data_IF_317329646326
#
_entry.id   IF_317329646326
#
_cell.length_a   1.000
_cell.length_b   1.000
_cell.length_c   1.000
_cell.angle_alpha   90.00
_cell.angle_beta   90.00
_cell.angle_gamma   90.00
#
_symmetry.space_group_name_H-M   'P 1'
#
loop_
_entity.id
_entity.type
_entity.pdbx_description
1 polymer ?
#
# COMPACT_ATOMS: atom_id res chain seq x y z
N UNK A 1 -13.60 -12.99 -26.61
CA UNK A 1 -14.02 -11.91 -25.25
C UNK A 1 -14.22 -12.91 -24.12
N UNK A 2 -13.38 -13.65 -23.39
CA UNK A 2 -13.48 -14.61 -22.22
C UNK A 2 -14.48 -13.88 -21.43
N UNK A 3 -15.73 -14.10 -20.71
CA UNK A 3 -16.53 -13.41 -19.25
C UNK A 3 -15.65 -14.41 -18.40
N UNK A 4 -14.83 -13.72 -16.93
CA UNK A 4 -14.54 -14.37 -15.87
C UNK A 4 -15.15 -14.01 -15.18
N UNK A 5 -16.17 -14.77 -14.77
CA UNK A 5 -17.01 -14.91 -13.25
C UNK A 5 -15.91 -15.27 -12.18
N UNK A 6 -15.90 -14.46 -11.26
CA UNK A 6 -15.21 -15.01 -9.58
C UNK A 6 -16.45 -14.89 -8.62
N UNK A 7 -16.23 -16.04 -7.45
CA UNK A 7 -16.83 -15.66 -6.57
C UNK A 7 -16.12 -15.92 -5.26
N UNK A 8 -16.30 -14.25 -3.97
CA UNK A 8 -15.45 -14.08 -3.35
C UNK A 8 -15.96 -14.17 -2.34
N UNK A 9 -15.12 -15.01 -0.99
CA UNK A 9 -16.04 -15.30 0.49
C UNK A 9 -15.58 -13.78 0.66
N UNK A 10 -16.63 -13.20 1.49
CA UNK A 10 -17.03 -12.01 2.01
C UNK A 10 -15.98 -12.03 3.74
N UNK A 11 -16.32 -11.03 4.26
CA UNK A 11 -15.60 -10.78 5.86
C UNK A 11 -16.00 -9.54 6.22
N UNK A 12 -16.08 -9.48 7.41
CA UNK A 12 -16.36 -7.90 8.34
C UNK A 12 -14.95 -7.40 8.09
N UNK A 13 -15.42 -5.78 7.42
CA UNK A 13 -13.91 -5.05 7.58
C UNK A 13 -13.88 -4.45 8.58
N UNK A 14 -14.38 -4.07 9.42
CA UNK A 14 -14.00 -3.24 10.66
C UNK A 14 -14.57 -4.64 12.10
N UNK A 15 -13.24 -4.74 12.71
CA UNK A 15 -13.78 -5.75 13.88
C UNK A 15 -13.99 -5.30 15.22
N UNK A 16 -13.84 -4.16 15.14
CA UNK A 16 -13.67 -2.88 16.48
C UNK A 16 -15.73 -2.39 16.77
N UNK A 17 -16.15 -2.29 15.39
CA UNK A 17 -17.42 -1.97 15.47
C UNK A 17 -18.22 -2.99 15.88
N UNK A 18 -17.84 -3.72 16.72
CA UNK A 18 -19.13 -4.75 17.85
C UNK A 18 -19.88 -4.32 18.40
N UNK A 19 -20.34 -3.10 18.38
CA UNK A 19 -20.72 -1.99 19.32
C UNK A 19 -22.21 -2.68 18.89
N UNK A 20 -22.61 -3.47 19.45
CA UNK A 20 -23.99 -4.48 20.05
C UNK A 20 -25.16 -4.03 19.51
N UNK A 21 -25.77 -3.33 18.61
CA UNK A 21 -27.29 -3.28 18.05
C UNK A 21 -27.77 -3.52 17.14
N UNK A 22 -26.85 -4.05 15.83
CA UNK A 22 -27.17 -4.76 14.86
C UNK A 22 -26.28 -5.62 14.49
N UNK A 23 -26.78 -6.88 14.86
CA UNK A 23 -25.64 -8.52 14.25
C UNK A 23 -26.77 -8.20 12.79
N UNK A 24 -26.22 -7.34 11.51
CA UNK A 24 -27.04 -7.21 10.28
C UNK A 24 -26.18 -9.30 9.45
N UNK A 25 -27.06 -10.27 9.20
CA UNK A 25 -26.50 -11.38 8.29
C UNK A 25 -25.36 -10.21 7.51
N UNK A 26 -23.97 -11.02 7.23
CA UNK A 26 -23.12 -10.44 6.15
C UNK A 26 -23.88 -11.79 4.55
N UNK A 27 -22.95 -11.04 3.70
CA UNK A 27 -23.26 -11.61 2.60
C UNK A 27 -22.22 -12.84 2.84
N UNK A 28 -22.35 -14.19 1.97
CA UNK A 28 -21.42 -15.19 2.47
C UNK A 28 -20.46 -14.84 1.31
N UNK A 29 -21.00 -14.56 0.01
CA UNK A 29 -20.10 -14.58 -0.62
C UNK A 29 -20.51 -13.35 -1.94
N UNK A 30 -19.60 -12.57 -2.95
CA UNK A 30 -19.65 -11.87 -3.36
C UNK A 30 -19.26 -12.46 -5.11
N UNK A 31 -20.36 -12.31 -6.11
CA UNK A 31 -20.50 -12.69 -7.56
C UNK A 31 -19.74 -11.67 -8.34
N UNK A 32 -19.11 -11.86 -9.22
CA UNK A 32 -18.46 -10.77 -9.79
C UNK A 32 -18.47 -11.32 -11.15
N UNK A 33 -18.65 -10.39 -12.25
CA UNK A 33 -18.30 -10.88 -13.56
C UNK A 33 -17.11 -9.64 -14.04
N UNK A 34 -16.54 -10.22 -14.51
CA UNK A 34 -15.25 -9.01 -15.11
C UNK A 34 -15.24 -8.85 -16.62
N UNK A 35 -16.92 -8.08 -17.39
CA UNK A 35 -17.11 -7.74 -17.92
C UNK A 35 -16.34 -6.80 -18.76
N UNK A 36 -16.26 -5.79 -19.91
CA UNK A 36 -15.49 -4.96 -20.30
C UNK A 36 -15.54 -3.65 -19.59
N UNK A 37 -17.56 -3.47 -19.22
CA UNK A 37 -17.45 -2.09 -18.21
C UNK A 37 -16.67 -2.14 -17.13
N UNK A 38 -16.50 -3.52 -16.28
CA UNK A 38 -15.98 -3.18 -14.82
C UNK A 38 -14.02 -3.16 -15.02
N UNK A 39 -13.79 -3.73 -16.17
CA UNK A 39 -12.68 -3.30 -16.85
C UNK A 39 -11.80 -2.50 -16.98
N UNK A 40 -13.06 -1.20 -17.48
CA UNK A 40 -12.69 0.18 -17.54
C UNK A 40 -12.98 0.53 -16.23
N UNK A 41 -13.92 0.26 -15.46
CA UNK A 41 -13.86 1.11 -14.57
C UNK A 41 -12.64 0.76 -13.56
N UNK A 42 -11.95 -0.99 -13.65
CA UNK A 42 -10.69 -0.60 -13.25
C UNK A 42 -9.85 0.43 -14.01
N UNK A 43 -9.47 -0.05 -14.85
CA UNK A 43 -8.48 0.82 -16.28
C UNK A 43 -8.56 2.19 -15.80
N UNK A 44 -9.31 3.00 -15.30
CA UNK A 44 -10.07 4.21 -15.31
C UNK A 44 -9.21 4.60 -13.68
N UNK A 45 -9.61 3.45 -12.28
CA UNK A 45 -9.01 3.89 -11.54
C UNK A 45 -7.57 3.90 -11.41
N UNK A 46 -6.73 3.06 -12.13
CA UNK A 46 -5.59 2.78 -12.06
C UNK A 46 -4.95 3.77 -12.57
N UNK A 47 -5.96 4.62 -13.90
CA UNK A 47 -5.25 5.94 -14.24
C UNK A 47 -5.18 6.98 -13.30
N UNK A 48 -6.13 6.93 -11.89
CA UNK A 48 -6.44 8.06 -11.29
C UNK A 48 -5.17 7.58 -9.93
N UNK A 49 -4.76 6.23 -9.68
CA UNK A 49 -3.63 6.31 -8.76
C UNK A 49 -2.36 6.74 -8.90
N UNK A 50 -2.09 6.04 -10.94
CA UNK A 50 -0.54 7.07 -11.04
C UNK A 50 -0.70 8.36 -11.15
N UNK A 51 -2.10 9.19 -12.13
CA UNK A 51 -1.86 10.76 -11.76
C UNK A 51 -1.72 11.43 -10.57
N UNK A 52 -2.50 10.55 -9.83
CA UNK A 52 -2.71 11.33 -8.15
C UNK A 52 -1.65 11.14 -6.65
N UNK A 53 -0.71 9.87 -7.34
CA UNK A 53 0.09 9.22 -6.58
C UNK A 53 -0.71 8.59 -5.09
N UNK A 54 -1.50 8.22 -5.51
CA UNK A 54 -2.48 7.23 -4.51
C UNK A 54 -2.19 6.00 -4.21
N UNK A 55 -2.42 5.16 -3.05
CA UNK A 55 -2.20 3.82 -2.65
C UNK A 55 -3.46 2.91 -2.94
N UNK A 56 -5.15 3.58 -2.73
CA UNK A 56 -6.38 3.00 -3.19
C UNK A 56 -6.97 4.39 -4.28
N UNK A 57 -8.50 3.45 -4.78
CA UNK A 57 -8.96 4.63 -5.45
C UNK A 57 -10.29 3.72 -5.04
N UNK A 58 -11.51 3.91 -4.61
CA UNK A 58 -12.54 3.53 -4.48
C UNK A 58 -13.22 4.14 -4.65
N UNK A 59 -14.26 3.48 -5.75
CA UNK A 59 -15.25 3.82 -6.57
C UNK A 59 -16.55 3.15 -6.06
N UNK A 60 -17.84 3.94 -6.45
CA UNK A 60 -19.08 3.22 -6.59
C UNK A 60 -19.54 2.41 -7.45
N UNK A 61 -19.87 0.81 -7.17
CA UNK A 61 -20.31 -0.19 -8.30
C UNK A 61 -21.55 -0.53 -8.33
N UNK A 62 -21.67 -0.82 -9.00
CA UNK A 62 -23.00 -2.14 -9.25
C UNK A 62 -22.54 -3.27 -10.51
N UNK A 63 -21.37 -3.73 -10.62
CA UNK A 63 -21.19 -4.69 -10.98
C UNK A 63 -21.14 -6.23 -10.25
N UNK A 64 -21.43 -6.47 -9.38
CA UNK A 64 -21.26 -6.93 -8.26
C UNK A 64 -22.86 -7.31 -7.85
N UNK A 65 -22.98 -8.78 -6.90
CA UNK A 65 -23.98 -9.34 -6.63
C UNK A 65 -23.58 -10.36 -5.40
N UNK A 66 -24.16 -9.79 -4.31
CA UNK A 66 -24.05 -10.20 -2.94
C UNK A 66 -24.99 -11.23 -2.65
N UNK A 67 -24.67 -12.31 -2.45
CA UNK A 67 -24.88 -13.80 -1.94
C UNK A 67 -25.41 -13.44 -0.37
N UNK A 68 -26.55 -14.26 0.31
CA UNK A 68 -26.57 -14.18 1.50
C UNK A 68 -27.16 -16.06 1.37
N UNK A 69 -26.11 -16.88 2.19
CA UNK A 69 -26.89 -18.37 2.19
C UNK A 69 -27.75 -18.24 3.41
N UNK A 70 -27.73 -17.65 4.41
CA UNK A 70 -28.67 -17.62 5.35
C UNK A 70 -30.50 -17.83 4.51
N UNK A 71 -30.17 -16.69 3.46
CA UNK A 71 -31.76 -16.55 2.72
C UNK A 71 -31.25 -17.30 1.32
N UNK A 72 -30.40 -17.86 0.90
CA UNK A 72 -30.45 -18.80 -0.55
C UNK A 72 -30.31 -17.16 -1.63
N UNK A 73 -30.54 -16.61 -1.41
CA UNK A 73 -31.09 -15.56 -2.21
C UNK A 73 -29.80 -14.47 -2.50
N UNK A 74 -29.67 -13.54 -3.66
CA UNK A 74 -28.98 -12.75 -3.96
C UNK A 74 -29.83 -11.09 -3.67
N UNK A 75 -28.93 -9.90 -3.23
CA UNK A 75 -29.16 -8.99 -2.88
C UNK A 75 -29.26 -7.28 -3.86
N UNK A 76 -29.69 -7.25 -4.48
CA UNK A 76 -29.84 -6.16 -5.28
C UNK A 76 -29.68 -3.82 -4.69
N UNK A 77 -30.19 -4.20 -3.67
CA UNK A 77 -30.30 -3.09 -2.76
C UNK A 77 -29.06 -2.65 -2.31
N UNK A 78 -27.75 -3.35 -2.56
CA UNK A 78 -26.79 -3.02 -1.70
C UNK A 78 -25.94 -1.74 -2.39
N UNK A 79 -25.41 -1.06 -1.48
CA UNK A 79 -24.62 -0.05 -2.34
C UNK A 79 -23.08 -0.07 -1.76
N UNK A 80 -22.39 -0.80 -3.30
CA UNK A 80 -21.56 -1.86 -3.62
C UNK A 80 -20.40 -0.79 -4.02
N UNK A 81 -18.74 -0.98 -3.31
CA UNK A 81 -17.53 -0.25 -3.77
C UNK A 81 -16.55 -0.92 -4.47
N UNK A 82 -16.35 -0.77 -5.92
CA UNK A 82 -14.99 -1.57 -6.31
C UNK A 82 -13.70 -0.72 -5.75
N UNK A 83 -12.86 -1.49 -4.76
CA UNK A 83 -11.48 -0.72 -4.42
C UNK A 83 -10.51 -1.13 -5.29
N UNK A 84 -9.59 -0.14 -5.89
CA UNK A 84 -8.62 -0.38 -6.65
C UNK A 84 -7.41 -0.36 -5.90
N UNK A 85 -6.42 -1.52 -6.30
CA UNK A 85 -4.62 -0.54 -5.82
C UNK A 85 -3.69 -0.58 -7.09
N UNK A 86 -2.74 -0.70 -7.09
CA UNK A 86 -1.55 -0.82 -8.45
C UNK A 86 -1.74 -2.60 -8.74
N UNK A 87 -1.63 -3.35 -7.91
CA UNK A 87 -1.97 -4.75 -8.36
C UNK A 87 -3.00 -5.68 -8.15
N UNK A 88 -3.87 -5.10 -7.15
CA UNK A 88 -5.52 -5.77 -6.69
C UNK A 88 -6.52 -5.17 -7.07
N UNK A 89 -7.73 -5.81 -6.76
CA UNK A 89 -9.13 -5.44 -6.33
C UNK A 89 -9.33 -6.21 -5.14
N UNK A 90 -10.78 -5.38 -4.92
CA UNK A 90 -11.84 -5.95 -3.98
C UNK A 90 -12.82 -5.15 -3.60
N UNK A 91 -14.17 -6.14 -3.23
CA UNK A 91 -15.93 -4.95 -3.27
C UNK A 91 -15.77 -5.02 -1.60
N UNK A 92 -16.52 -3.77 -1.53
CA UNK A 92 -16.97 -3.59 -0.51
C UNK A 92 -18.18 -2.67 -0.43
N UNK A 93 -19.38 -3.46 0.57
CA UNK A 93 -20.67 -2.77 0.41
C UNK A 93 -21.21 -2.61 1.98
N UNK A 94 -22.29 -1.80 1.96
CA UNK A 94 -23.56 -1.59 3.18
C UNK A 94 -24.80 -1.48 2.38
N UNK A 95 -25.28 -2.36 3.70
CA UNK A 95 -26.60 -2.37 3.72
C UNK A 95 -27.41 -1.90 5.06
N UNK A 96 -28.54 -0.73 4.38
CA UNK A 96 -29.43 0.16 5.36
C UNK A 96 -29.78 -0.69 6.39
N UNK A 97 -29.30 -0.03 7.86
CA UNK A 97 -29.38 1.53 8.13
C UNK A 97 -28.04 1.78 8.32
N UNK A 98 -26.99 1.03 7.85
CA UNK A 98 -25.51 1.74 8.16
C UNK A 98 -25.14 2.48 7.06
N UNK A 99 -24.13 3.66 7.49
CA UNK A 99 -24.09 4.76 6.68
C UNK A 99 -22.70 4.60 6.09
N UNK A 100 -21.69 3.64 6.56
CA UNK A 100 -20.53 3.39 6.30
C UNK A 100 -20.57 1.81 5.59
N UNK A 101 -19.38 1.60 4.76
CA UNK A 101 -19.21 0.16 4.44
C UNK A 101 -18.70 -0.74 5.27
N UNK A 102 -19.24 -2.10 5.45
CA UNK A 102 -19.16 -2.93 6.73
C UNK A 102 -18.60 -4.09 6.50
N UNK A 103 -18.43 -4.62 5.61
CA UNK A 103 -17.92 -5.71 4.44
C UNK A 103 -17.58 -5.41 3.46
N UNK A 104 -16.50 -6.48 3.23
CA UNK A 104 -15.17 -6.42 2.42
C UNK A 104 -15.25 -8.25 1.49
N UNK A 105 -14.81 -8.40 0.48
CA UNK A 105 -13.95 -9.27 -0.23
C UNK A 105 -12.76 -9.22 0.58
N UNK A 106 -12.10 -10.98 -0.19
CA UNK A 106 -10.87 -11.00 -0.36
C UNK A 106 -10.06 -9.94 -1.12
N UNK A 107 -9.36 -9.17 -1.41
CA UNK A 107 -8.39 -9.00 -2.40
C UNK A 107 -8.03 -9.75 -3.26
N UNK A 108 -8.19 -9.90 -4.76
CA UNK A 108 -8.23 -9.99 -5.91
C UNK A 108 -6.79 -9.72 -6.69
N UNK A 109 -5.77 -10.48 -7.13
CA UNK A 109 -4.45 -9.88 -7.85
C UNK A 109 -5.39 -9.41 -8.91
N UNK A 110 -4.86 -8.71 -9.46
CA UNK A 110 -5.49 -7.80 -11.68
C UNK A 110 -5.18 -8.96 -12.35
N UNK A 111 -3.78 -9.10 -11.98
CA UNK A 111 -2.73 -10.02 -12.97
C UNK A 111 -4.10 -11.52 -12.78
N UNK A 112 -4.96 -11.87 -12.25
CA UNK A 112 -5.70 -13.22 -12.09
C UNK A 112 -6.88 -12.81 -12.61
N UNK A 113 -7.13 -11.75 -12.85
CA UNK A 113 -8.41 -11.27 -13.40
C UNK A 113 -8.15 -11.33 -15.13
N UNK A 114 -8.61 -11.03 -15.99
CA UNK A 114 -8.78 -11.19 -17.50
C UNK A 114 -8.60 -9.90 -18.22
N UNK A 115 -7.50 -9.54 -18.06
CA UNK A 115 -6.94 -7.77 -18.09
C UNK A 115 -5.87 -8.50 -19.06
N UNK A 116 -5.57 -7.36 -20.40
CA UNK A 116 -4.74 -7.53 -21.08
C UNK A 116 -3.04 -7.93 -20.52
N UNK A 117 -2.40 -9.02 -21.02
CA UNK A 117 -0.98 -9.24 -20.89
C UNK A 117 -0.35 -7.89 -20.75
N UNK A 118 0.25 -7.45 -19.53
CA UNK A 118 1.09 -6.25 -18.82
C UNK A 118 2.66 -6.50 -19.79
N UNK A 119 2.91 -5.39 -20.99
CA UNK A 119 4.30 -5.17 -21.75
C UNK A 119 5.43 -5.31 -20.27
N UNK A 120 6.32 -6.17 -20.48
CA UNK A 120 7.83 -6.24 -19.63
C UNK A 120 8.40 -5.09 -20.09
N UNK A 121 8.61 -4.21 -19.09
CA UNK A 121 9.16 -2.32 -19.56
C UNK A 121 11.10 -2.69 -18.70
N UNK A 122 11.89 -2.49 -20.08
CA UNK A 122 13.16 -2.16 -19.22
C UNK A 122 13.79 -1.12 -18.95
N UNK A 123 14.54 -1.76 -17.30
CA UNK A 123 14.76 -0.47 -16.42
C UNK A 123 16.33 -0.50 -17.00
N UNK A 124 16.59 0.62 -17.47
CA UNK A 124 18.00 1.88 -17.76
C UNK A 124 17.91 2.99 -17.17
N UNK A 125 19.05 3.30 -16.72
CA UNK A 125 19.15 4.85 -16.11
C UNK A 125 19.95 5.43 -17.11
N UNK A 126 18.61 6.11 -17.30
CA UNK A 126 18.38 7.47 -18.66
C UNK A 126 19.88 8.44 -17.54
N UNK A 127 20.69 8.84 -18.06
CA UNK A 127 21.43 9.98 -17.05
C UNK A 127 21.06 11.25 -17.50
N UNK A 128 20.70 11.14 -18.38
CA UNK A 128 20.04 12.54 -19.22
C UNK A 128 19.02 13.34 -18.29
N UNK A 129 17.69 12.31 -17.51
CA UNK A 129 16.70 12.35 -16.65
C UNK A 129 17.48 12.99 -15.65
N UNK A 130 18.45 12.63 -14.44
CA UNK A 130 18.76 12.26 -13.40
C UNK A 130 18.93 14.18 -13.27
N UNK A 131 19.16 15.18 -14.11
CA UNK A 131 19.54 16.36 -13.73
C UNK A 131 18.15 17.14 -13.15
N UNK A 132 16.94 16.62 -14.18
CA UNK A 132 15.55 17.24 -14.00
C UNK A 132 14.97 16.45 -12.71
N UNK A 133 15.30 15.92 -11.64
CA UNK A 133 15.46 15.40 -9.97
C UNK A 133 16.08 15.45 -9.22
N UNK A 134 17.26 16.06 -9.40
CA UNK A 134 18.25 16.82 -7.95
C UNK A 134 17.58 17.59 -6.95
N UNK A 135 16.56 18.08 -7.73
CA UNK A 135 16.03 18.74 -6.49
C UNK A 135 15.31 17.90 -5.63
N UNK A 136 14.05 16.81 -5.83
CA UNK A 136 13.59 15.82 -5.66
C UNK A 136 14.62 14.97 -5.13
N UNK A 137 15.71 14.72 -5.00
CA UNK A 137 16.62 13.84 -4.48
C UNK A 137 17.02 14.33 -3.26
N UNK A 138 17.88 15.76 -3.43
CA UNK A 138 17.71 16.58 -2.20
C UNK A 138 16.97 16.75 -1.02
N UNK A 139 15.92 16.89 -1.69
CA UNK A 139 14.25 16.53 -0.86
C UNK A 139 14.14 15.34 -0.19
N UNK A 140 14.31 14.27 -0.86
CA UNK A 140 14.61 12.84 -0.25
C UNK A 140 15.64 12.93 0.83
N UNK A 141 16.84 12.85 1.00
CA UNK A 141 18.04 13.33 1.50
C UNK A 141 17.62 14.12 3.05
N UNK A 142 17.28 15.06 2.52
CA UNK A 142 17.24 15.92 3.89
C UNK A 142 15.59 15.32 5.15
N UNK A 143 14.66 14.74 4.30
CA UNK A 143 13.74 13.64 4.49
C UNK A 143 14.36 12.68 5.46
N UNK A 144 15.01 12.02 4.48
CA UNK A 144 15.53 10.65 5.44
C UNK A 144 16.44 11.17 6.68
N UNK A 145 17.06 11.94 6.70
CA UNK A 145 17.67 12.56 8.06
C UNK A 145 16.96 12.97 8.62
N UNK A 146 16.06 13.98 8.57
CA UNK A 146 14.75 14.03 9.33
C UNK A 146 13.92 12.73 10.06
N UNK A 147 13.77 11.86 9.10
CA UNK A 147 13.50 10.53 9.30
C UNK A 147 14.22 9.74 10.82
N UNK A 148 15.56 9.67 10.03
CA UNK A 148 16.57 9.08 11.26
C UNK A 148 16.81 9.53 12.07
N UNK A 149 16.77 11.07 12.52
CA UNK A 149 16.57 12.19 13.66
C UNK A 149 15.46 11.37 14.66
N UNK A 150 14.30 11.81 13.83
CA UNK A 150 13.40 11.68 14.77
C UNK A 150 12.83 10.06 15.06
N UNK A 151 12.88 9.50 14.57
CA UNK A 151 13.08 7.59 15.15
C UNK A 151 13.96 7.06 15.88
N UNK A 152 15.18 8.16 16.01
CA UNK A 152 16.48 7.76 17.39
C UNK A 152 15.50 8.21 18.36
N UNK A 153 14.75 9.68 18.26
CA UNK A 153 14.47 10.35 19.56
C UNK A 153 12.67 9.16 20.05
N UNK A 154 12.42 9.02 18.80
CA UNK A 154 11.52 8.00 19.30
C UNK A 154 11.60 6.92 20.17
N UNK A 155 12.99 5.95 19.43
CA UNK A 155 13.50 4.74 20.42
C UNK A 155 13.93 5.23 21.56
N UNK A 156 14.31 6.05 21.65
CA UNK A 156 15.07 6.65 22.66
C UNK A 156 13.89 6.54 24.28
N UNK A 157 12.67 7.98 23.83
CA UNK A 157 11.76 8.01 24.38
C UNK A 157 10.96 6.85 25.28
N UNK A 158 10.59 5.72 24.11
CA UNK A 158 10.06 4.47 24.09
C UNK A 158 10.73 3.51 25.08
N UNK A 159 12.09 3.42 25.19
CA UNK A 159 12.99 3.10 25.92
C UNK A 159 12.71 3.46 27.94
N UNK A 160 12.37 4.58 27.56
CA UNK A 160 12.15 4.97 29.14
C UNK A 160 10.53 4.95 29.41
N UNK A 161 9.99 5.63 28.32
CA UNK A 161 8.13 5.48 28.40
C UNK A 161 7.94 3.62 28.88
N UNK A 162 8.17 2.96 27.96
CA UNK A 162 7.90 1.39 28.24
C UNK A 162 7.73 0.63 29.26
N UNK A 163 8.93 1.05 30.19
CA UNK A 163 9.46 0.20 31.20
C UNK A 163 8.06 0.85 32.32
N UNK A 164 8.29 2.46 32.39
CA UNK A 164 7.21 3.42 33.24
C UNK A 164 5.74 2.59 33.28
N UNK A 165 5.49 3.06 31.88
CA UNK A 165 4.08 2.11 31.92
C UNK A 165 3.88 0.93 31.86
N UNK A 166 4.77 -0.28 31.92
CA UNK A 166 4.97 -1.49 32.83
C UNK A 166 4.69 -1.66 34.24
N UNK A 167 5.45 -0.70 34.71
CA UNK A 167 5.70 -0.56 36.36
C UNK A 167 4.12 0.14 36.99
N UNK A 168 3.58 1.11 36.43
CA UNK A 168 2.39 1.68 36.80
C UNK A 168 1.18 0.58 36.71
N UNK A 169 1.07 -0.17 35.35
CA UNK A 169 0.18 -1.45 34.99
C UNK A 169 0.06 -2.36 36.00
N UNK A 170 0.82 -2.40 36.54
CA UNK A 170 1.57 -3.46 38.04
C UNK A 170 1.31 -2.85 39.29
N UNK A 171 1.37 -1.70 39.34
CA UNK A 171 1.29 -0.92 40.74
C UNK A 171 -0.42 -0.98 41.05
N UNK A 172 -0.84 -1.28 41.77
CA UNK A 172 -2.02 -1.46 42.90
C UNK A 172 -2.07 -0.41 43.20
N UNK A 173 -1.38 1.03 43.84
CA UNK A 173 -1.88 2.34 44.64
C UNK A 173 -1.36 3.17 43.21
N UNK A 174 -2.62 4.43 43.10
CA UNK A 174 -2.44 5.39 42.21
C UNK A 174 -0.83 6.32 42.82
N UNK A 175 0.04 6.57 41.67
CA UNK A 175 0.33 7.18 41.60
C UNK A 175 0.24 8.67 42.06
N UNK A 176 1.23 9.62 42.45
CA UNK A 176 1.07 10.77 43.29
C UNK A 176 0.47 12.01 41.32
N UNK A 177 -0.52 12.70 41.44
CA UNK A 177 -0.63 13.65 40.31
C UNK A 177 -0.28 14.20 39.29
N UNK A 178 1.46 14.89 39.73
CA UNK A 178 2.90 15.04 39.22
C UNK A 178 3.38 13.65 38.38
N UNK A 179 2.70 12.70 39.02
CA UNK A 179 3.41 11.21 38.39
C UNK A 179 2.61 10.91 37.32
N UNK A 180 1.51 11.25 37.17
CA UNK A 180 0.16 11.08 36.07
C UNK A 180 0.82 11.64 35.08
N UNK A 181 0.73 12.94 35.73
CA UNK A 181 0.97 14.23 34.86
C UNK A 181 2.09 13.96 33.78
N UNK A 182 3.21 13.80 34.17
CA UNK A 182 4.61 13.58 34.02
C UNK A 182 4.25 12.28 32.52
N UNK A 183 3.71 11.30 33.06
CA UNK A 183 3.25 10.03 32.39
C UNK A 183 2.77 10.21 30.88
N UNK A 184 1.77 10.76 31.31
CA UNK A 184 0.79 11.80 30.48
C UNK A 184 1.68 12.29 28.87
N UNK A 185 2.28 13.48 29.70
CA UNK A 185 3.27 14.30 28.96
C UNK A 185 4.33 13.66 28.10
N UNK A 186 4.51 12.12 28.38
CA UNK A 186 5.73 11.58 28.17
C UNK A 186 5.18 10.66 26.79
N UNK A 187 3.84 10.63 27.07
CA UNK A 187 3.20 9.55 26.35
C UNK A 187 2.46 9.80 25.19
N UNK A 188 1.99 11.55 25.75
CA UNK A 188 1.51 12.20 24.34
C UNK A 188 2.62 12.28 23.35
N UNK A 189 4.00 13.25 23.94
CA UNK A 189 5.33 13.02 23.44
C UNK A 189 5.82 11.59 22.02
N UNK A 190 5.56 10.55 23.03
CA UNK A 190 6.03 9.68 22.12
C UNK A 190 5.29 9.05 21.01
N UNK A 191 3.20 9.32 21.43
CA UNK A 191 2.53 9.80 19.96
C UNK A 191 3.04 10.47 18.93
N UNK A 192 3.31 11.69 19.46
CA UNK A 192 3.29 12.59 18.24
C UNK A 192 4.81 12.36 17.81
N UNK A 193 6.15 11.89 18.42
CA UNK A 193 7.03 11.52 17.24
C UNK A 193 6.56 9.67 16.59
N UNK A 194 5.88 9.10 16.68
CA UNK A 194 5.02 7.90 16.03
C UNK A 194 4.50 8.90 15.12
N UNK A 195 3.42 9.25 15.09
CA UNK A 195 3.00 9.94 13.61
C UNK A 195 3.81 11.02 12.89
N UNK A 196 4.69 11.94 13.82
CA UNK A 196 5.95 12.37 12.86
C UNK A 196 6.39 11.51 11.96
N UNK A 197 6.89 10.05 12.35
CA UNK A 197 7.92 9.35 12.05
C UNK A 197 6.88 8.46 10.86
N UNK A 198 5.66 8.16 10.85
CA UNK A 198 4.71 7.60 9.96
C UNK A 198 4.87 8.73 8.86
N UNK A 199 4.36 9.55 9.34
CA UNK A 199 4.32 10.84 8.35
C UNK A 199 5.63 11.02 7.50
N UNK A 200 6.77 11.21 7.75
CA UNK A 200 8.35 11.05 7.08
C UNK A 200 7.96 9.89 6.31
N UNK A 201 7.86 9.03 6.81
CA UNK A 201 7.51 7.66 5.73
C UNK A 201 7.00 7.39 4.69
N UNK A 202 5.55 7.88 4.75
CA UNK A 202 5.00 8.23 3.72
C UNK A 202 5.42 9.34 2.58
N UNK A 203 5.81 10.08 3.33
CA UNK A 203 6.34 11.38 2.23
C UNK A 203 7.92 10.87 1.75
N UNK A 204 8.39 10.29 2.53
CA UNK A 204 9.78 9.68 1.50
C UNK A 204 9.75 8.69 0.52
N UNK A 205 8.39 8.22 0.59
CA UNK A 205 7.99 6.64 -0.15
C UNK A 205 7.52 7.73 -1.94
N UNK A 206 6.76 8.42 -1.20
CA UNK A 206 6.34 9.37 -2.67
C UNK A 206 7.08 9.98 -3.47
N UNK A 207 8.17 10.28 -2.31
CA UNK A 207 9.18 11.40 -3.37
C UNK A 207 9.47 10.50 -4.11
N UNK A 208 10.47 9.02 -3.75
CA UNK A 208 10.98 7.84 -4.35
C UNK A 208 10.25 7.50 -5.69
N UNK A 209 9.19 7.10 -5.42
CA UNK A 209 8.22 7.10 -6.47
C UNK A 209 7.73 8.11 -7.73
N UNK A 210 8.10 9.30 -6.95
CA UNK A 210 8.14 10.21 -8.19
C UNK A 210 9.12 10.54 -9.07
N UNK A 211 10.62 10.12 -8.06
CA UNK A 211 11.84 10.30 -8.64
C UNK A 211 11.98 8.52 -10.14
N UNK A 212 11.15 7.61 -9.13
CA UNK A 212 10.91 6.52 -10.20
C UNK A 212 10.39 6.94 -11.54
N UNK A 213 9.19 7.34 -11.26
CA UNK A 213 8.21 7.50 -12.57
C UNK A 213 9.46 8.55 -13.54
N UNK A 214 10.07 9.87 -13.02
CA UNK A 214 10.76 10.86 -13.65
C UNK A 214 11.67 10.11 -14.39
N UNK A 215 12.16 9.41 -13.71
CA UNK A 215 13.80 8.57 -14.16
C UNK A 215 13.68 7.84 -15.38
N UNK A 216 13.00 6.57 -14.80
CA UNK A 216 12.11 5.39 -15.58
C UNK A 216 10.84 5.31 -16.23
N UNK A 217 10.06 5.82 -16.09
CA UNK A 217 8.92 5.72 -16.66
C UNK A 217 7.93 4.66 -16.13
N UNK A 218 8.37 4.20 -14.76
CA UNK A 218 7.28 3.11 -14.41
C UNK A 218 7.01 3.72 -13.01
N UNK A 219 5.68 2.49 -13.14
CA UNK A 219 4.88 2.44 -11.63
C UNK A 219 4.52 1.19 -10.54
N UNK A 220 4.02 1.13 -9.77
CA UNK A 220 3.87 0.04 -9.08
C UNK A 220 2.61 -0.73 -9.95
N UNK A 221 2.61 -2.50 -9.49
CA UNK A 221 2.60 -3.27 -10.51
C UNK A 221 3.13 -3.46 -12.31
N UNK A 222 3.95 -2.39 -12.65
CA UNK A 222 4.37 -2.88 -13.51
C UNK A 222 5.16 -3.67 -13.64
N UNK A 223 5.47 -4.66 -14.67
CA UNK A 223 6.41 -5.85 -14.89
C UNK A 223 7.65 -5.22 -15.48
N UNK A 224 8.48 -5.33 -14.93
CA UNK A 224 10.36 -4.36 -14.87
C UNK A 224 11.34 -5.25 -15.24
N UNK A 225 12.04 -5.13 -16.13
CA UNK A 225 13.54 -6.00 -15.76
C UNK A 225 14.76 -5.20 -16.44
N UNK A 226 15.89 -5.79 -15.48
CA UNK A 226 17.02 -4.59 -15.48
C UNK A 226 18.39 -5.90 -15.68
N UNK A 227 19.18 -5.11 -16.23
CA UNK A 227 20.18 -6.27 -16.85
C UNK A 227 21.43 -5.91 -16.44
N UNK A 228 22.08 -5.90 -15.28
CA UNK A 228 23.18 -5.34 -14.61
C UNK A 228 24.52 -5.68 -15.14
N UNK A 229 25.68 -4.84 -14.55
CA UNK A 229 27.09 -4.87 -15.21
C UNK A 229 27.67 -5.92 -15.58
N UNK A 230 26.87 -7.19 -15.09
CA UNK A 230 27.24 -8.64 -15.11
C UNK A 230 26.30 -9.09 -15.66
N UNK A 231 26.06 -8.93 -16.26
CA UNK A 231 24.69 -9.40 -17.86
C UNK A 231 23.76 -10.30 -17.06
N UNK A 232 23.54 -10.34 -15.18
CA UNK A 232 22.59 -10.50 -14.70
C UNK A 232 21.39 -10.48 -14.94
N UNK A 233 20.02 -10.97 -14.95
CA UNK A 233 18.94 -10.22 -15.58
C UNK A 233 17.64 -10.34 -13.87
N UNK A 234 17.05 -9.55 -13.97
CA UNK A 234 16.37 -9.16 -12.51
C UNK A 234 15.06 -9.10 -13.48
N UNK A 235 14.01 -9.79 -13.16
CA UNK A 235 12.51 -9.60 -13.81
C UNK A 235 12.09 -9.55 -13.04
N UNK A 236 10.67 -8.49 -12.45
CA UNK A 236 9.68 -8.70 -11.16
C UNK A 236 8.59 -7.21 -11.51
N UNK A 237 7.35 -7.59 -10.99
CA UNK A 237 6.11 -7.12 -11.24
C UNK A 237 6.87 -5.70 -9.98
N UNK A 238 6.63 -5.04 -10.28
CA UNK A 238 6.95 -3.31 -9.45
C UNK A 238 6.16 -3.10 -8.44
N UNK A 239 6.58 -3.61 -6.75
CA UNK A 239 5.38 -3.62 -5.83
C UNK A 239 6.39 -2.56 -5.14
N UNK A 240 7.16 -2.84 -4.30
CA UNK A 240 7.71 -1.49 -3.53
C UNK A 240 9.64 -0.93 -4.05
N UNK A 241 9.64 -0.04 -3.59
CA UNK A 241 11.36 0.72 -3.86
C UNK A 241 11.50 1.27 -2.32
N UNK A 242 12.36 1.60 -2.08
CA UNK A 242 13.18 2.59 -1.20
C UNK A 242 14.29 3.00 -1.84
N UNK A 243 15.13 4.11 -1.18
CA UNK A 243 16.02 4.85 -1.59
C UNK A 243 16.98 4.82 -0.29
N UNK A 244 18.28 4.46 -0.76
CA UNK A 244 19.62 4.20 0.13
C UNK A 244 20.78 4.51 -0.22
N UNK A 245 21.77 5.24 0.17
CA UNK A 245 22.83 5.61 -0.28
C UNK A 245 23.02 5.91 -1.86
N UNK A 246 22.35 6.74 -2.29
CA UNK A 246 22.71 7.03 -3.45
C UNK A 246 21.86 5.94 -4.45
N UNK A 247 21.02 4.85 -4.34
CA UNK A 247 21.07 3.70 -4.68
C UNK A 247 19.11 3.63 -4.95
N UNK A 248 18.13 3.70 -5.72
CA UNK A 248 16.44 2.88 -5.92
C UNK A 248 17.21 1.75 -6.10
N UNK A 249 16.47 1.31 -4.83
CA UNK A 249 15.94 -0.36 -5.13
C UNK A 249 14.49 -0.64 -5.54
N UNK A 250 14.56 -1.60 -6.38
CA UNK A 250 13.38 -1.89 -6.48
C UNK A 250 12.95 -3.15 -6.10
N UNK A 251 12.13 -3.89 -5.65
CA UNK A 251 11.45 -5.01 -5.05
C UNK A 251 9.81 -5.41 -5.60
N UNK A 252 9.96 -6.70 -5.49
CA UNK A 252 8.26 -7.39 -5.64
C UNK A 252 8.53 -8.84 -6.27
N UNK A 253 7.09 -9.63 -6.57
CA UNK A 253 6.92 -10.47 -7.32
C UNK A 253 7.95 -11.05 -8.32
N UNK A 254 9.11 -12.18 -8.58
CA UNK A 254 9.75 -12.20 -9.59
C UNK A 254 8.79 -12.86 -10.87
N UNK A 255 9.49 -12.64 -11.70
CA UNK A 255 8.58 -13.34 -13.32
C UNK A 255 9.57 -14.26 -14.09
N UNK A 256 8.68 -15.27 -14.11
CA UNK A 256 9.36 -16.50 -14.87
C UNK A 256 9.70 -16.21 -16.27
N UNK A 257 10.47 -17.06 -16.57
CA UNK A 257 11.25 -16.85 -18.41
C UNK A 257 10.16 -17.24 -19.31
N UNK A 258 8.56 -17.82 -18.74
CA UNK A 258 7.76 -17.54 -19.26
C UNK A 258 7.07 -16.24 -19.27
N UNK A 259 7.38 -15.66 -18.74
CA UNK A 259 6.32 -14.14 -18.62
C UNK A 259 5.80 -14.35 -17.61
N UNK A 260 5.43 -15.06 -16.90
CA UNK A 260 4.36 -15.34 -15.69
C UNK A 260 4.78 -14.81 -14.18
N UNK A 261 4.13 -14.43 -13.03
CA UNK A 261 4.42 -14.18 -11.92
C UNK A 261 4.92 -15.60 -11.00
N UNK A 262 6.03 -15.55 -10.88
CA UNK A 262 6.52 -16.50 -10.11
C UNK A 262 6.35 -16.47 -8.54
N UNK A 263 6.81 -17.19 -7.76
CA UNK A 263 6.76 -17.63 -6.16
C UNK A 263 7.68 -16.76 -5.28
N UNK A 264 8.92 -16.31 -6.21
CA UNK A 264 10.38 -15.67 -5.51
C UNK A 264 9.94 -14.46 -5.45
N UNK A 265 10.04 -13.60 -4.35
CA UNK A 265 10.81 -12.28 -4.25
C UNK A 265 12.55 -11.71 -4.87
N UNK A 266 12.04 -11.26 -6.09
CA UNK A 266 13.27 -10.12 -6.42
C UNK A 266 13.43 -9.00 -6.26
N UNK A 267 14.64 -8.68 -6.31
CA UNK A 267 15.26 -7.15 -6.38
C UNK A 267 16.15 -6.71 -6.88
N UNK A 268 16.85 -5.33 -7.34
CA UNK A 268 17.51 -4.92 -7.93
C UNK A 268 17.69 -3.70 -7.78
N UNK A 269 19.19 -3.18 -7.70
CA UNK A 269 19.16 -1.46 -7.26
C UNK A 269 20.07 -0.96 -8.62
N UNK A 270 19.60 0.19 -8.22
CA UNK A 270 20.33 0.86 -9.73
C UNK A 270 20.65 2.42 -8.82
N UNK A 271 22.44 2.34 -8.49
CA UNK A 271 22.85 4.00 -8.40
C UNK A 271 22.55 5.18 -9.39
N UNK A 272 22.06 5.73 -9.01
CA UNK A 272 21.17 7.16 -9.32
C UNK A 272 22.26 8.81 -9.49
N UNK A 273 23.52 8.45 -8.27
CA UNK A 273 24.32 9.24 -8.36
C UNK A 273 25.53 8.98 -8.58
N UNK A 274 26.61 9.40 -8.98
CA UNK A 274 28.32 8.96 -9.40
C UNK A 274 28.37 9.42 -7.86
N UNK A 275 29.56 8.99 -7.35
CA UNK A 275 30.29 9.62 -6.32
C UNK A 275 31.23 10.62 -6.98
N UNK A 276 30.73 12.19 -5.59
CA UNK A 276 31.82 12.90 -6.22
C UNK A 276 33.14 12.41 -6.28
N UNK A 277 33.84 12.21 -7.73
CA UNK A 277 34.91 12.06 -7.38
C UNK A 277 35.99 13.34 -6.77
N UNK A 278 36.79 12.96 -6.16
CA UNK A 278 37.48 14.18 -4.98
C UNK A 278 37.97 14.56 -5.63
N UNK A 279 38.18 15.85 -6.04
CA UNK A 279 39.03 16.99 -6.01
C UNK A 279 39.94 17.11 -4.95
#
# INVERSE_FOLDING_TARGET
>A
MTHQVICLAVQLLNKEQRNEHYRLALPTYCLVEFAERLINEVHKARKLLEENNLYEVVVKTTEVNWFYELTNRYHHSMTSYLHVTSTKVAFSGLLPPNKEPHFITAYVDIDDIALPERNIKSILLDKKRVPFVLSLIRELEAKQETFEKTSDLYWQLENIVSPIRDLDDKCTNALTPDRDELLSNLNEESNALSVQTERLELEIEQIVLRIIKRIFGVVYGDLITHIDTKNRTASLRFEHAYYYDKEITFSGTGITKQGELGKRHQSFSIKIMAERESV
#
